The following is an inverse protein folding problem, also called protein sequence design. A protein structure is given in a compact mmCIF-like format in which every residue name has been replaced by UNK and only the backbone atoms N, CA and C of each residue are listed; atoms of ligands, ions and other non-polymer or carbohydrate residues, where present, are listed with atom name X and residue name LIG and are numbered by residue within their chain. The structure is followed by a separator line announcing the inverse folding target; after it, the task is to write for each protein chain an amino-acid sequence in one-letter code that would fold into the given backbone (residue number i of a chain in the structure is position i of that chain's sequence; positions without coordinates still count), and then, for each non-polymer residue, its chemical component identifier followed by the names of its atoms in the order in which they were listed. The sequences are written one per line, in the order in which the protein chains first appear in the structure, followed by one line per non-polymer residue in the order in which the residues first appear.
data_IF_000793781524
#
_entry.id   IF_000793781524
#
_cell.length_a   1.000
_cell.length_b   1.000
_cell.length_c   1.000
_cell.angle_alpha   90.00
_cell.angle_beta   90.00
_cell.angle_gamma   90.00
#
_symmetry.space_group_name_H-M   'P 1'
#
loop_
_entity.id
_entity.type
_entity.pdbx_description
1 polymer ?
#
# COMPACT_ATOMS: atom_id res chain seq x y z
N UNK A 1 -10.52 11.87 10.23
CA UNK A 1 -9.80 12.38 10.84
C UNK A 1 -8.18 12.01 9.83
N UNK A 2 -7.21 13.06 9.79
CA UNK A 2 -5.78 12.38 9.13
C UNK A 2 -4.68 12.25 10.01
N UNK A 3 -3.65 11.41 10.21
CA UNK A 3 -2.52 11.83 11.07
C UNK A 3 -1.81 12.95 10.39
N UNK A 4 -1.02 13.56 11.07
CA UNK A 4 -0.02 14.59 10.83
C UNK A 4 1.07 13.31 10.20
N UNK A 5 1.75 12.50 10.55
CA UNK A 5 2.48 11.23 9.93
C UNK A 5 2.09 11.20 8.49
N UNK A 6 0.89 10.79 8.50
CA UNK A 6 0.63 10.26 6.73
C UNK A 6 0.20 11.17 5.97
N UNK A 7 0.20 12.58 6.19
CA UNK A 7 0.49 13.54 5.82
C UNK A 7 1.74 13.96 4.86
N UNK A 8 2.91 13.31 5.80
CA UNK A 8 4.13 13.78 5.63
C UNK A 8 5.04 12.59 4.51
N UNK A 9 4.58 11.62 5.35
CA UNK A 9 5.47 10.54 4.39
C UNK A 9 4.63 10.59 3.02
N UNK A 10 3.08 10.78 2.80
CA UNK A 10 2.87 10.67 1.18
C UNK A 10 3.50 11.67 0.51
N UNK A 11 4.28 13.00 0.98
CA UNK A 11 4.74 13.67 0.33
C UNK A 11 6.48 14.31 0.49
N UNK A 12 6.60 13.46 1.61
CA UNK A 12 8.34 14.16 1.74
C UNK A 12 9.10 12.95 0.32
N UNK A 13 10.06 13.51 -0.11
CA UNK A 13 10.58 13.14 -1.63
C UNK A 13 11.28 11.78 -1.21
N UNK A 14 11.93 11.36 0.19
CA UNK A 14 12.21 10.34 0.44
C UNK A 14 11.12 8.22 0.39
N UNK A 15 9.87 8.99 0.74
CA UNK A 15 8.37 7.93 0.69
C UNK A 15 7.43 8.18 -0.08
N UNK A 16 7.58 9.37 -0.69
CA UNK A 16 6.22 9.89 -1.58
C UNK A 16 6.01 9.09 -3.13
N UNK A 17 6.87 8.63 -3.72
CA UNK A 17 7.25 7.24 -4.70
C UNK A 17 6.16 6.14 -4.22
N UNK A 18 6.89 5.50 -3.11
CA UNK A 18 6.96 4.21 -2.01
C UNK A 18 5.18 4.38 -1.92
N UNK A 19 4.70 5.47 -1.20
CA UNK A 19 3.17 5.28 -0.90
C UNK A 19 2.50 5.79 -2.17
N UNK A 20 2.89 6.31 -3.53
CA UNK A 20 2.11 6.25 -4.54
C UNK A 20 2.95 5.11 -5.54
N UNK A 21 3.41 3.84 -5.63
CA UNK A 21 3.34 2.94 -5.86
C UNK A 21 2.35 1.91 -5.46
N UNK A 22 1.64 1.95 -4.21
CA UNK A 22 0.82 0.86 -3.52
C UNK A 22 -0.63 1.66 -3.84
N UNK A 23 -0.78 2.63 -4.76
CA UNK A 23 -2.16 2.90 -5.53
C UNK A 23 -2.73 2.29 -6.26
N UNK A 24 -3.51 1.55 -6.25
CA UNK A 24 -4.65 0.54 -7.01
C UNK A 24 -3.59 -0.92 -7.42
N UNK A 25 -2.55 -1.05 -6.19
CA UNK A 25 -1.36 -1.92 -6.22
C UNK A 25 -1.40 -2.47 -5.56
N UNK A 26 -2.89 -3.53 -5.39
CA UNK A 26 -3.50 -4.58 -3.36
C UNK A 26 -1.98 -5.51 -3.12
N UNK A 27 -2.39 -6.02 -4.56
CA UNK A 27 -1.23 -7.24 -4.49
C UNK A 27 0.04 -7.12 -4.07
N UNK A 28 0.84 -5.72 -4.43
CA UNK A 28 1.96 -5.59 -4.05
C UNK A 28 2.13 -4.84 -2.79
N UNK A 29 1.17 -4.54 -2.24
CA UNK A 29 0.60 -3.80 -0.45
C UNK A 29 0.74 -4.41 -0.04
N UNK A 30 -0.13 -6.04 -0.13
CA UNK A 30 -0.11 -7.33 0.72
C UNK A 30 1.41 -7.73 0.64
N UNK A 31 1.81 -8.43 -0.23
CA UNK A 31 2.82 -8.95 -0.50
C UNK A 31 4.60 -7.94 0.70
N UNK A 32 4.19 -6.49 -0.01
CA UNK A 32 5.09 -5.95 0.60
C UNK A 32 5.22 -5.68 2.24
N UNK A 33 3.54 -5.53 2.73
CA UNK A 33 3.10 -5.80 4.14
C UNK A 33 3.56 -7.15 5.30
N UNK A 34 3.50 -8.22 4.26
CA UNK A 34 3.88 -9.61 4.98
C UNK A 34 5.33 -9.50 5.26
N UNK A 35 6.36 -8.85 4.36
CA UNK A 35 7.26 -8.91 4.33
C UNK A 35 8.12 -7.61 5.43
N UNK A 36 7.51 -6.88 6.29
CA UNK A 36 7.77 -5.97 6.83
C UNK A 36 7.20 -6.42 7.83
N UNK A 37 6.11 -6.77 7.89
CA UNK A 37 5.40 -7.37 9.30
C UNK A 37 6.34 -8.56 10.21
N UNK A 38 6.59 -9.45 8.71
CA UNK A 38 7.53 -10.84 9.58
C UNK A 38 8.49 -10.16 10.12
N UNK A 39 9.42 -9.32 9.63
CA UNK A 39 10.61 -8.83 9.97
C UNK A 39 10.67 -7.92 11.37
N UNK A 40 9.52 -6.78 11.49
CA UNK A 40 9.16 -6.60 12.61
C UNK A 40 8.75 -7.46 14.12
N UNK A 41 8.19 -8.60 13.64
CA UNK A 41 7.54 -9.52 14.33
C UNK A 41 8.80 -10.19 15.37
N UNK A 42 9.80 -9.85 14.81
CA UNK A 42 11.22 -10.58 15.48
C UNK A 42 12.10 -10.00 15.97
N UNK A 43 11.46 -7.91 15.83
CA UNK A 43 12.57 -7.26 16.56
C UNK A 43 12.64 -7.46 18.31
N UNK A 44 13.85 -7.49 18.59
CA UNK A 44 14.12 -7.65 20.17
C UNK A 44 14.21 -9.13 20.44
N UNK A 45 14.15 -9.89 19.90
CA UNK A 45 14.37 -11.44 19.69
C UNK A 45 16.07 -11.51 19.53
N UNK A 46 16.39 -12.61 20.66
CA UNK A 46 17.80 -13.19 20.97
C UNK A 46 18.67 -14.07 19.63
N UNK A 47 17.28 -14.70 18.88
CA UNK A 47 17.37 -16.08 18.32
C UNK A 47 16.26 -16.31 17.11
N UNK A 48 15.80 -15.11 16.46
CA UNK A 48 14.45 -15.28 15.41
C UNK A 48 14.71 -16.48 14.64
N UNK A 49 15.60 -17.23 14.58
CA UNK A 49 16.13 -18.13 13.64
C UNK A 49 15.35 -19.42 14.12
N UNK A 50 15.69 -19.46 15.65
CA UNK A 50 15.07 -20.31 16.22
C UNK A 50 13.30 -20.54 16.54
N UNK A 51 12.91 -19.83 16.22
CA UNK A 51 11.33 -20.11 16.47
C UNK A 51 10.81 -20.75 15.33
N UNK A 52 9.65 -21.38 16.22
CA UNK A 52 8.94 -22.35 15.71
C UNK A 52 8.25 -21.42 14.92
N UNK A 53 7.85 -22.22 13.68
CA UNK A 53 6.68 -21.56 12.45
C UNK A 53 5.18 -21.78 12.98
N UNK A 54 4.51 -21.23 13.32
CA UNK A 54 3.13 -21.48 13.86
C UNK A 54 2.13 -20.86 12.85
N UNK A 55 2.90 -20.15 11.52
CA UNK A 55 2.05 -19.82 10.72
C UNK A 55 0.74 -20.59 10.08
N UNK A 56 0.72 -21.69 10.31
CA UNK A 56 -0.43 -22.59 10.01
C UNK A 56 -1.83 -22.69 11.21
N UNK A 57 -1.83 -21.84 11.57
CA UNK A 57 -2.90 -21.22 13.05
C UNK A 57 -3.23 -20.10 12.47
N UNK A 58 -2.60 -19.13 11.55
CA UNK A 58 -2.87 -18.01 11.67
C UNK A 58 -4.55 -18.18 10.26
N UNK A 59 -5.72 -17.60 10.55
CA UNK A 59 -6.77 -17.79 9.54
C UNK A 59 -6.51 -17.30 8.21
N UNK A 60 -6.92 -17.98 7.24
CA UNK A 60 -6.71 -17.85 6.04
C UNK A 60 -7.63 -16.15 5.49
N UNK A 61 -6.92 -15.63 5.27
CA UNK A 61 -7.45 -13.86 4.46
C UNK A 61 -8.61 -14.02 3.83
N UNK A 62 -9.55 -12.75 4.58
CA UNK A 62 -10.79 -12.41 3.30
C UNK A 62 -10.40 -12.25 2.19
N UNK A 63 -11.13 -12.39 1.17
CA UNK A 63 -10.70 -12.21 -0.58
C UNK A 63 -10.44 -11.02 -0.50
N UNK A 64 -9.66 -10.31 -1.44
CA UNK A 64 -9.09 -9.34 -2.15
C UNK A 64 -10.08 -7.86 -2.60
N UNK A 65 -10.05 -7.01 -2.31
CA UNK A 65 -10.84 -5.88 -2.50
C UNK A 65 -10.48 -5.41 -3.91
N UNK A 66 -11.56 -5.81 -5.12
CA UNK A 66 -10.92 -5.64 -6.15
C UNK A 66 -11.14 -3.86 -6.64
N UNK A 67 -11.83 -3.20 -6.15
CA UNK A 67 -12.92 -1.57 -5.83
C UNK A 67 -11.97 -0.63 -5.09
N UNK A 68 -11.20 -0.44 -5.33
CA UNK A 68 -10.66 0.67 -4.20
C UNK A 68 -12.38 1.64 -4.26
N UNK A 69 -12.78 2.06 -2.77
CA UNK A 69 -13.79 2.47 -2.76
C UNK A 69 -13.62 4.00 -2.40
N UNK A 70 -12.92 4.54 -3.65
CA UNK A 70 -12.72 6.15 -3.44
C UNK A 70 -14.02 6.93 -3.53
N UNK A 71 -14.40 7.78 -2.81
CA UNK A 71 -15.18 8.89 -3.37
C UNK A 71 -14.39 9.40 -3.62
N UNK A 72 -15.66 10.28 -5.55
CA UNK A 72 -15.35 10.46 -6.24
C UNK A 72 -14.59 12.21 -5.46
N UNK A 73 -13.19 12.12 -5.94
CA UNK A 73 -12.40 13.33 -5.71
C UNK A 73 -11.71 13.89 -6.94
N UNK A 74 -11.66 15.09 -7.25
CA UNK A 74 -11.35 15.66 -8.59
C UNK A 74 -9.85 15.22 -8.44
N UNK A 75 -9.16 15.32 -9.90
CA UNK A 75 -7.88 14.69 -9.91
C UNK A 75 -7.19 15.76 -9.52
N UNK A 76 -7.33 16.92 -9.75
CA UNK A 76 -6.89 18.66 -9.44
C UNK A 76 -6.42 18.86 -7.80
N UNK A 77 -7.37 17.65 -6.86
CA UNK A 77 -7.20 17.85 -5.53
C UNK A 77 -6.08 16.95 -4.97
N UNK A 78 -5.91 15.89 -5.99
CA UNK A 78 -4.82 15.11 -5.42
C UNK A 78 -3.54 15.36 -5.48
N UNK A 79 -2.52 15.65 -4.68
CA UNK A 79 -1.23 15.93 -4.56
C UNK A 79 -0.03 15.16 -4.90
N UNK A 80 0.07 15.30 -6.07
CA UNK A 80 1.25 14.30 -6.54
C UNK A 80 3.02 14.92 -6.52
N UNK A 81 3.45 14.16 -5.31
CA UNK A 81 4.54 14.17 -5.23
C UNK A 81 5.85 13.60 -5.66
N UNK A 82 5.44 12.08 -6.40
CA UNK A 82 6.38 11.66 -6.77
C UNK A 82 7.09 12.04 -8.12
N UNK A 83 8.52 12.32 -8.72
CA UNK A 83 8.88 12.88 -9.55
C UNK A 83 8.95 11.65 -10.70
N UNK A 84 9.21 10.51 -10.38
CA UNK A 84 9.78 9.49 -10.95
C UNK A 84 8.75 8.57 -11.39
N UNK A 85 7.21 8.60 -10.97
CA UNK A 85 6.20 8.09 -10.98
C UNK A 85 4.80 8.91 -11.06
N UNK A 86 5.00 9.02 -12.65
CA UNK A 86 3.87 9.50 -13.25
C UNK A 86 2.47 8.55 -12.63
N UNK A 87 1.33 9.26 -12.12
CA UNK A 87 0.00 8.14 -11.27
C UNK A 87 -0.01 7.63 -12.83
N UNK A 88 0.52 6.15 -12.77
CA UNK A 88 0.17 5.09 -14.11
C UNK A 88 -1.23 5.03 -14.44
N UNK A 89 -2.24 5.16 -13.51
CA UNK A 89 -3.85 4.92 -13.79
C UNK A 89 -4.01 5.77 -13.12
N UNK A 90 -4.43 6.76 -14.31
CA UNK A 90 -5.72 7.99 -13.74
C UNK A 90 -7.28 6.32 -12.82
N UNK A 91 -7.44 6.90 -11.45
CA UNK A 91 -8.26 6.12 -10.76
C UNK A 91 -9.41 6.44 -11.84
N UNK A 92 -10.13 5.15 -11.89
CA UNK A 92 -11.50 4.83 -12.69
C UNK A 92 -11.94 5.97 -12.33
N UNK A 93 -12.44 6.68 -13.50
CA UNK A 93 -13.71 7.74 -13.32
C UNK A 93 -15.32 7.05 -12.76
N UNK A 94 -16.07 6.91 -12.41
CA UNK A 94 -16.99 5.86 -11.86
C UNK A 94 -17.96 5.49 -12.97
N UNK A 95 -17.45 5.45 -13.86
CA UNK A 95 -18.18 4.86 -15.23
C UNK A 95 -17.39 4.67 -16.60
N UNK A 96 -17.20 2.81 -17.26
CA UNK A 96 -16.42 3.09 -18.13
C UNK A 96 -15.02 3.12 -18.52
N UNK A 97 -13.94 2.38 -18.56
CA UNK A 97 -12.63 1.88 -19.58
C UNK A 97 -11.56 1.66 -18.33
N UNK A 98 -11.52 -0.23 -18.65
CA UNK A 98 -10.60 -0.84 -18.74
C UNK A 98 -9.61 -0.40 -19.59
N UNK A 99 -7.87 0.10 -18.94
CA UNK A 99 -6.93 -0.88 -19.97
C UNK A 99 -5.93 0.91 -19.59
N UNK A 100 -4.48 0.85 -19.21
CA UNK A 100 -3.27 1.44 -19.14
C UNK A 100 -2.34 0.60 -19.59
N UNK A 101 -1.70 0.61 -20.83
CA UNK A 101 -0.56 0.03 -21.43
C UNK A 101 0.82 1.11 -20.55
#
# INVERSE_FOLDING_TARGET
MRLQSDFALARDPRTACVWQSFINEQELMQNAFVEAIDKMSRIGLAHPEKLVDCSIVVPQPAAKVTKPEARHVPGDEIFQRCSTGLLRCSLPKSRYRSGCH
#
